data_IF_466327854925
#
_entry.id   IF_466327854925
#
_cell.length_a   1.000
_cell.length_b   1.000
_cell.length_c   1.000
_cell.angle_alpha   90.00
_cell.angle_beta   90.00
_cell.angle_gamma   90.00
#
_symmetry.space_group_name_H-M   'P 1'
#
loop_
_entity.id
_entity.type
_entity.pdbx_description
1 polymer ?
#
# COMPACT_ATOMS: atom_id res chain seq x y z
N UNK A 1 -27.83 3.31 -8.53
CA UNK A 1 -29.83 2.88 -7.89
C UNK A 1 -29.13 2.09 -6.67
N UNK A 2 -28.93 0.61 -7.05
CA UNK A 2 -29.10 -0.43 -6.78
C UNK A 2 -28.04 -0.55 -5.33
N UNK A 3 -26.65 -0.37 -5.82
CA UNK A 3 -25.91 -0.41 -4.63
C UNK A 3 -26.41 0.58 -3.36
N UNK A 4 -27.04 1.57 -3.63
CA UNK A 4 -27.07 2.90 -2.44
C UNK A 4 -28.05 2.08 -1.58
N UNK A 5 -29.64 1.95 -2.04
CA UNK A 5 -30.54 0.98 -1.76
C UNK A 5 -30.17 -0.06 -0.49
N UNK A 6 -29.19 -0.94 -0.93
CA UNK A 6 -28.25 -2.07 -0.35
C UNK A 6 -27.50 -1.86 0.96
N UNK A 7 -26.98 -0.39 0.48
CA UNK A 7 -26.32 0.31 1.28
C UNK A 7 -26.92 0.98 2.98
N UNK A 8 -27.91 1.33 2.32
CA UNK A 8 -28.75 2.41 3.66
C UNK A 8 -29.74 1.22 4.17
N UNK A 9 -30.30 0.38 3.83
CA UNK A 9 -30.80 -1.50 4.29
C UNK A 9 -29.86 -1.82 5.42
N UNK A 10 -28.59 -2.45 5.06
CA UNK A 10 -27.44 -2.86 6.19
C UNK A 10 -26.97 -1.90 6.83
N UNK A 11 -27.01 -0.34 6.83
CA UNK A 11 -26.82 0.53 7.71
C UNK A 11 -27.77 0.45 8.62
N UNK A 12 -29.30 0.19 8.44
CA UNK A 12 -30.35 -0.06 9.56
C UNK A 12 -30.24 -1.11 10.23
N UNK A 13 -29.81 -2.62 9.48
CA UNK A 13 -29.47 -3.56 10.45
C UNK A 13 -28.56 -3.17 11.23
N UNK A 14 -27.17 -2.45 11.30
CA UNK A 14 -26.38 -2.47 12.21
C UNK A 14 -27.23 -1.50 13.34
N UNK A 15 -27.44 -0.59 12.63
CA UNK A 15 -27.79 0.11 13.94
C UNK A 15 -28.99 -0.40 15.02
N UNK A 16 -29.52 -1.16 13.91
CA UNK A 16 -30.84 -2.48 14.88
C UNK A 16 -29.65 -3.15 15.83
N UNK A 17 -28.66 -3.96 15.12
CA UNK A 17 -28.22 -4.85 15.83
C UNK A 17 -27.69 -3.98 17.27
N UNK A 18 -26.79 -3.05 16.82
CA UNK A 18 -26.28 -2.16 18.03
C UNK A 18 -26.89 -2.30 19.14
N UNK A 19 -28.39 -1.40 18.64
CA UNK A 19 -29.41 -0.83 19.47
C UNK A 19 -30.07 -2.40 20.38
N UNK A 20 -30.26 -3.48 19.56
CA UNK A 20 -30.38 -4.91 20.29
C UNK A 20 -29.91 -5.80 21.12
N UNK A 21 -28.22 -5.12 21.24
CA UNK A 21 -27.28 -5.58 21.98
C UNK A 21 -26.47 -6.79 21.69
N UNK A 22 -26.48 -7.24 20.09
CA UNK A 22 -26.30 -8.47 19.79
C UNK A 22 -24.88 -8.46 18.73
N UNK A 23 -23.67 -7.84 19.56
CA UNK A 23 -22.35 -7.37 19.20
C UNK A 23 -21.64 -8.39 18.57
N UNK A 24 -22.04 -10.09 18.62
CA UNK A 24 -21.77 -11.19 17.59
C UNK A 24 -22.22 -11.07 16.30
N UNK A 25 -23.26 -10.59 16.10
CA UNK A 25 -23.99 -9.96 15.02
C UNK A 25 -23.43 -8.52 14.14
N UNK A 26 -23.27 -7.72 15.04
CA UNK A 26 -22.37 -6.49 14.71
C UNK A 26 -21.23 -6.86 13.91
N UNK A 27 -20.69 -7.57 14.60
CA UNK A 27 -18.83 -8.18 14.45
C UNK A 27 -18.95 -8.36 13.13
N UNK A 28 -19.84 -9.68 13.08
CA UNK A 28 -19.65 -10.30 11.16
C UNK A 28 -20.40 -9.51 10.52
N UNK A 29 -21.21 -8.54 10.11
CA UNK A 29 -21.65 -7.86 9.74
C UNK A 29 -21.10 -6.89 9.28
N UNK A 30 -20.11 -6.17 10.09
CA UNK A 30 -19.06 -5.16 10.55
C UNK A 30 -17.96 -5.55 9.16
N UNK A 31 -17.42 -6.61 9.42
CA UNK A 31 -16.16 -7.14 9.35
C UNK A 31 -16.01 -7.71 7.94
N UNK A 32 -17.38 -7.85 7.06
CA UNK A 32 -17.73 -8.16 6.00
C UNK A 32 -17.75 -7.02 4.99
N UNK A 33 -17.83 -5.46 5.67
CA UNK A 33 -17.93 -4.66 4.45
C UNK A 33 -16.25 -4.29 4.41
N UNK A 34 -15.87 -3.00 3.44
CA UNK A 34 -14.94 -2.95 2.64
C UNK A 34 -14.46 -1.79 3.82
N UNK A 35 -13.40 -1.26 4.19
CA UNK A 35 -12.74 -0.38 5.06
C UNK A 35 -13.12 0.44 4.82
N UNK A 36 -13.32 1.07 4.00
CA UNK A 36 -14.05 2.32 3.48
C UNK A 36 -15.81 2.40 3.92
N UNK A 37 -16.36 1.95 3.57
CA UNK A 37 -17.94 1.25 4.35
C UNK A 37 -17.58 1.40 5.74
N UNK A 38 -16.64 0.56 6.66
CA UNK A 38 -16.85 0.82 7.86
C UNK A 38 -16.18 2.10 8.39
N UNK A 39 -15.43 2.82 8.16
CA UNK A 39 -15.26 4.25 8.26
C UNK A 39 -16.75 5.07 8.15
N UNK A 40 -17.15 4.95 7.20
CA UNK A 40 -18.18 5.80 6.84
C UNK A 40 -19.08 5.52 7.38
N UNK A 41 -19.53 3.94 8.36
CA UNK A 41 -20.42 3.86 9.45
C UNK A 41 -20.12 4.92 10.68
N UNK A 42 -18.85 4.42 11.19
CA UNK A 42 -18.19 5.01 12.28
C UNK A 42 -18.22 6.45 12.18
N UNK A 43 -18.19 7.42 10.94
CA UNK A 43 -18.39 8.49 10.88
C UNK A 43 -19.91 8.93 11.22
N UNK A 44 -20.40 8.24 10.45
CA UNK A 44 -22.26 8.90 10.63
C UNK A 44 -22.43 8.31 11.51
N UNK A 45 -22.30 7.37 12.70
CA UNK A 45 -22.66 7.28 14.17
C UNK A 45 -22.29 8.30 14.84
N UNK A 46 -22.99 8.15 16.03
CA UNK A 46 -22.85 8.73 17.34
C UNK A 46 -21.35 8.96 17.81
N UNK A 47 -20.89 9.45 18.43
CA UNK A 47 -20.04 9.52 19.43
C UNK A 47 -19.68 8.43 20.06
N UNK A 48 -20.91 8.18 21.41
CA UNK A 48 -20.83 6.75 21.86
C UNK A 48 -20.97 5.61 21.36
N UNK A 49 -21.48 5.78 20.29
CA UNK A 49 -21.90 3.93 18.78
C UNK A 49 -19.87 3.73 18.41
N UNK A 50 -19.52 5.17 18.62
CA UNK A 50 -18.56 5.08 17.39
C UNK A 50 -16.96 4.07 17.99
N UNK A 51 -16.82 4.43 19.26
CA UNK A 51 -15.86 3.08 20.68
C UNK A 51 -16.43 1.77 20.18
N UNK A 52 -17.78 1.56 20.17
CA UNK A 52 -17.83 0.22 20.12
C UNK A 52 -18.01 -0.49 18.86
N UNK A 53 -18.17 0.52 17.84
CA UNK A 53 -18.18 -0.32 16.53
C UNK A 53 -16.39 -0.07 16.49
N UNK A 54 -15.81 0.57 16.92
CA UNK A 54 -14.26 0.10 16.54
C UNK A 54 -13.86 -0.59 16.97
N UNK A 55 -14.12 -0.96 18.70
CA UNK A 55 -13.81 -2.58 19.65
C UNK A 55 -14.32 -4.09 18.50
N UNK A 56 -15.08 -3.59 17.74
CA UNK A 56 -15.86 -4.71 16.90
C UNK A 56 -15.22 -5.02 15.44
N UNK A 57 -14.08 -4.07 15.51
CA UNK A 57 -13.60 -4.10 13.91
C UNK A 57 -12.30 -5.08 14.36
N UNK A 58 -12.14 -6.02 13.40
CA UNK A 58 -11.30 -7.23 13.09
C UNK A 58 -9.48 -6.58 13.20
N UNK A 59 -8.82 -6.67 13.69
CA UNK A 59 -7.17 -6.27 13.66
C UNK A 59 -6.56 -6.01 12.58
N UNK A 60 -6.80 -6.71 11.74
CA UNK A 60 -6.56 -6.90 10.38
C UNK A 60 -7.26 -6.21 9.33
N UNK A 61 -8.29 -5.53 10.14
CA UNK A 61 -9.27 -4.13 9.14
C UNK A 61 -8.92 -3.14 9.66
N UNK A 62 -8.04 -2.76 11.19
CA UNK A 62 -8.39 -1.65 11.62
C UNK A 62 -7.34 -0.42 11.20
N UNK A 63 -5.73 -0.79 10.69
CA UNK A 63 -5.28 -0.10 9.72
C UNK A 63 -5.91 0.47 8.76
N UNK A 64 -6.51 -0.18 7.89
CA UNK A 64 -7.08 -0.05 6.24
C UNK A 64 -8.70 1.10 6.70
N UNK A 65 -9.16 0.67 7.88
CA UNK A 65 -9.66 1.89 8.15
C UNK A 65 -9.71 2.68 8.46
N UNK A 66 -8.54 2.51 9.54
CA UNK A 66 -7.82 3.79 9.62
C UNK A 66 -7.52 5.12 8.99
N UNK A 67 -7.07 5.08 8.15
CA UNK A 67 -6.77 5.38 6.51
C UNK A 67 -7.84 5.77 6.19
N UNK A 68 -9.22 4.83 5.97
CA UNK A 68 -10.31 6.02 5.31
C UNK A 68 -10.98 6.68 5.93
N UNK A 69 -11.04 6.88 7.49
CA UNK A 69 -11.49 7.76 8.53
C UNK A 69 -11.19 8.91 8.07
N UNK A 70 -11.87 10.15 7.89
CA UNK A 70 -11.57 11.24 8.32
C UNK A 70 -10.69 11.81 9.36
N UNK A 71 -9.53 13.44 9.13
CA UNK A 71 -8.51 13.29 10.20
C UNK A 71 -9.27 13.54 11.66
N UNK A 72 -10.32 14.57 11.62
CA UNK A 72 -11.06 14.59 12.76
C UNK A 72 -11.40 13.09 13.45
N UNK A 73 -11.89 12.31 13.45
CA UNK A 73 -12.20 11.07 13.64
C UNK A 73 -11.08 10.11 14.15
N UNK A 74 -10.75 10.47 13.00
CA UNK A 74 -9.03 9.62 12.80
C UNK A 74 -7.97 9.54 14.18
N UNK A 75 -7.79 11.07 14.17
CA UNK A 75 -7.36 11.70 15.43
C UNK A 75 -7.92 11.32 16.95
N UNK A 76 -9.02 11.36 16.91
CA UNK A 76 -9.70 10.59 18.26
C UNK A 76 -9.69 9.53 18.74
N UNK A 77 -9.46 8.43 17.68
CA UNK A 77 -9.12 7.11 17.74
C UNK A 77 -7.71 7.07 18.40
N UNK A 78 -6.58 7.55 17.65
CA UNK A 78 -5.22 7.68 18.05
C UNK A 78 -5.28 8.53 18.79
N UNK A 79 -5.48 9.43 19.67
CA UNK A 79 -5.62 10.49 20.88
C UNK A 79 -5.76 9.12 22.23
N UNK A 80 -7.08 8.20 21.77
CA UNK A 80 -7.24 7.48 22.78
C UNK A 80 -6.52 6.04 22.54
N UNK A 81 -5.42 5.83 21.77
CA UNK A 81 -4.52 4.57 21.94
C UNK A 81 -3.20 5.11 22.02
N UNK A 82 -2.37 4.19 22.64
CA UNK A 82 -0.87 3.88 23.21
C UNK A 82 -0.20 3.69 21.56
N UNK A 83 0.87 3.73 21.43
CA UNK A 83 1.27 3.64 20.65
C UNK A 83 1.99 2.31 20.39
N UNK A 84 1.54 1.30 21.36
CA UNK A 84 1.98 -0.11 21.27
C UNK A 84 0.45 -0.35 20.18
N UNK A 85 -0.22 0.14 20.40
CA UNK A 85 -1.96 -0.20 19.90
C UNK A 85 -1.94 0.48 18.55
N UNK A 86 -1.35 1.52 17.89
CA UNK A 86 -0.89 2.24 16.67
C UNK A 86 -0.55 1.39 16.17
N UNK A 87 0.73 0.63 16.74
CA UNK A 87 1.87 0.09 16.19
C UNK A 87 0.91 -1.19 15.59
N UNK A 88 0.26 -2.02 16.41
CA UNK A 88 -0.37 -3.35 16.36
C UNK A 88 -2.15 -3.04 15.35
N UNK A 89 -2.16 -1.46 15.24
CA UNK A 89 -3.41 -1.60 14.38
C UNK A 89 -2.83 -1.58 12.47
N UNK A 90 -1.63 -0.97 12.71
CA UNK A 90 -1.36 -0.82 11.14
C UNK A 90 -0.20 -1.56 11.07
N UNK A 91 -0.41 -2.81 11.49
CA UNK A 91 1.00 -4.20 10.94
C UNK A 91 0.25 -4.82 9.75
N UNK A 92 -0.52 -4.60 9.67
CA UNK A 92 -1.07 -5.35 8.21
C UNK A 92 -1.35 -4.13 7.21
N UNK A 93 -1.15 -2.96 7.43
CA UNK A 93 -1.29 -2.18 6.19
C UNK A 93 0.47 -2.34 5.26
N UNK A 94 -0.12 -2.11 3.95
CA UNK A 94 0.57 -1.87 2.67
C UNK A 94 2.12 -0.78 2.88
N UNK A 95 2.85 -1.04 2.67
CA UNK A 95 4.24 -0.04 3.01
C UNK A 95 4.12 1.05 2.77
N UNK A 96 3.06 0.94 1.63
CA UNK A 96 3.11 3.06 0.78
C UNK A 96 1.80 3.43 2.27
N UNK A 97 0.95 3.26 1.80
CA UNK A 97 -0.08 3.23 2.47
C UNK A 97 0.20 3.54 4.25
N UNK A 98 1.23 2.85 4.92
CA UNK A 98 1.61 3.02 6.21
C UNK A 98 2.51 4.26 6.28
N UNK A 99 3.46 4.51 5.57
CA UNK A 99 4.69 5.42 5.16
C UNK A 99 3.24 7.17 5.41
N UNK A 100 2.28 6.75 4.18
CA UNK A 100 1.45 8.01 4.58
C UNK A 100 0.79 8.01 5.72
N UNK A 101 0.04 7.02 6.41
CA UNK A 101 -0.26 6.88 7.31
C UNK A 101 0.70 7.31 8.60
N UNK A 102 2.12 7.35 8.49
CA UNK A 102 2.73 8.11 9.72
C UNK A 102 3.46 9.15 9.68
N UNK A 103 3.20 9.71 8.49
CA UNK A 103 3.73 10.94 8.06
C UNK A 103 2.35 11.78 8.73
N UNK A 104 1.28 11.77 8.82
CA UNK A 104 0.25 12.15 9.33
C UNK A 104 0.00 12.16 11.25
N UNK A 105 1.36 11.26 11.88
CA UNK A 105 1.07 11.40 13.50
C UNK A 105 2.72 12.39 13.74
N UNK A 106 1.99 12.72 15.11
CA UNK A 106 2.94 12.92 15.42
C UNK A 106 4.66 12.18 15.92
N UNK A 107 5.90 12.87 15.35
CA UNK A 107 7.31 12.22 15.63
C UNK A 107 7.42 11.25 16.61
N UNK A 108 6.68 11.19 17.80
CA UNK A 108 7.07 10.25 19.26
C UNK A 108 6.24 8.92 18.59
N UNK A 109 5.01 9.26 17.94
CA UNK A 109 4.23 7.78 17.71
C UNK A 109 4.95 7.10 16.36
N UNK A 110 5.50 8.19 15.01
CA UNK A 110 6.28 7.32 14.46
C UNK A 110 7.37 6.26 14.90
N UNK A 111 8.39 7.04 15.51
CA UNK A 111 9.56 6.49 15.93
C UNK A 111 9.40 4.98 17.16
N UNK A 112 8.32 5.19 17.73
CA UNK A 112 7.67 3.98 18.55
C UNK A 112 7.25 2.72 16.97
N UNK A 113 5.91 3.43 16.59
CA UNK A 113 5.87 2.36 15.82
C UNK A 113 6.94 1.80 14.96
N UNK A 114 7.96 2.75 14.35
CA UNK A 114 8.93 2.20 13.58
C UNK A 114 9.94 1.16 14.06
N UNK A 115 9.83 1.10 15.77
CA UNK A 115 10.89 0.52 16.55
C UNK A 115 10.21 -0.82 16.82
N UNK A 116 8.91 -0.70 17.11
CA UNK A 116 8.21 -2.20 16.75
C UNK A 116 8.38 -3.01 15.68
N UNK A 117 8.50 -2.60 14.77
CA UNK A 117 8.28 -3.44 13.30
C UNK A 117 9.91 -4.20 13.12
N UNK A 118 9.40 -5.24 12.40
CA UNK A 118 10.65 -5.84 11.67
C UNK A 118 11.31 -5.47 11.01
N UNK A 119 12.96 -5.48 11.20
CA UNK A 119 13.95 -4.71 10.34
C UNK A 119 13.95 -4.63 9.10
N UNK A 120 12.99 -5.36 7.93
CA UNK A 120 12.95 -5.40 6.89
C UNK A 120 11.96 -4.44 6.53
N UNK A 121 10.56 -4.42 6.78
CA UNK A 121 9.73 -3.73 6.66
C UNK A 121 10.29 -2.40 7.70
N UNK A 122 10.46 -1.81 8.30
CA UNK A 122 11.04 -1.05 8.98
C UNK A 122 12.22 -0.33 7.72
N UNK A 123 13.29 -0.87 7.07
CA UNK A 123 13.72 -0.20 6.17
C UNK A 123 13.16 0.36 5.42
N UNK A 124 12.25 -0.70 4.42
CA UNK A 124 11.22 -0.03 3.43
C UNK A 124 10.44 1.59 3.60
N UNK A 125 10.02 1.41 5.37
CA UNK A 125 9.18 2.41 5.54
C UNK A 125 9.93 3.64 5.88
N UNK A 126 11.32 3.54 6.15
CA UNK A 126 11.99 4.59 6.55
C UNK A 126 12.34 5.21 4.90
N UNK A 127 12.92 4.23 4.40
CA UNK A 127 12.91 4.71 2.70
C UNK A 127 11.89 5.72 2.20
N UNK A 128 10.69 5.37 2.36
CA UNK A 128 9.55 6.15 1.88
C UNK A 128 9.48 7.73 2.64
N UNK A 129 9.73 7.77 3.81
CA UNK A 129 9.56 8.93 4.70
C UNK A 129 11.29 9.60 4.69
N UNK A 130 12.05 8.82 4.27
CA UNK A 130 13.50 10.03 3.91
C UNK A 130 12.58 10.96 2.43
N UNK A 131 11.61 10.57 2.07
CA UNK A 131 10.76 11.75 1.05
C UNK A 131 10.04 12.51 1.15
N UNK A 132 9.80 13.64 0.46
CA UNK A 132 8.53 14.07 0.90
C UNK A 132 7.06 13.17 0.31
N UNK A 133 5.84 13.81 0.95
CA UNK A 133 4.48 13.29 0.38
C UNK A 133 4.32 13.30 -1.23
N UNK A 134 4.67 14.80 -1.33
CA UNK A 134 4.04 15.24 -2.81
C UNK A 134 5.36 14.85 -3.60
N UNK A 135 6.16 14.16 -3.33
CA UNK A 135 7.41 13.64 -4.33
C UNK A 135 7.60 11.87 -4.71
N UNK A 136 7.84 12.01 -6.20
CA UNK A 136 7.78 10.69 -6.53
C UNK A 136 8.31 9.39 -5.33
N UNK A 137 9.64 9.95 -4.26
CA UNK A 137 9.60 8.94 -3.82
C UNK A 137 8.48 8.82 -2.40
N UNK A 138 7.96 10.05 -2.41
CA UNK A 138 6.96 9.46 -1.32
C UNK A 138 5.71 8.96 -1.57
N UNK A 139 5.49 8.58 -3.24
CA UNK A 139 4.16 8.15 -3.30
C UNK A 139 4.94 6.61 -4.04
N UNK A 140 6.15 6.46 -3.62
CA UNK A 140 6.22 4.57 -4.77
C UNK A 140 6.01 3.93 -4.04
N UNK A 141 5.36 3.03 -4.28
CA UNK A 141 5.15 1.81 -3.71
C UNK A 141 6.86 0.78 -4.05
N UNK A 142 7.45 0.65 -3.01
CA UNK A 142 8.50 -0.29 -2.71
C UNK A 142 8.47 -1.99 -2.72
N UNK A 143 7.51 -2.12 -2.91
CA UNK A 143 6.95 -3.92 -3.24
C UNK A 143 7.19 -4.02 -4.61
N UNK A 144 8.20 -3.92 -5.25
CA UNK A 144 8.57 -4.06 -6.60
C UNK A 144 9.47 -5.66 -6.88
N UNK A 145 9.15 -6.00 -8.01
CA UNK A 145 10.23 -7.53 -8.28
C UNK A 145 11.06 -7.08 -9.35
N UNK A 146 11.91 -7.49 -8.77
CA UNK A 146 13.53 -7.17 -9.22
C UNK A 146 14.28 -8.15 -10.10
N UNK A 147 14.85 -8.33 -11.33
CA UNK A 147 15.44 -9.38 -11.92
C UNK A 147 16.71 -8.38 -12.63
N UNK A 148 18.11 -9.55 -12.58
CA UNK A 148 19.18 -9.52 -12.89
C UNK A 148 19.49 -9.61 -14.51
N UNK A 149 19.99 -8.69 -15.33
CA UNK A 149 20.62 -8.83 -16.71
C UNK A 149 20.53 -10.23 -17.31
N UNK A 150 21.47 -10.46 -16.59
CA UNK A 150 22.34 -12.48 -17.10
C UNK A 150 21.65 -13.44 -16.80
N UNK A 151 19.98 -13.43 -16.24
CA UNK A 151 19.39 -14.47 -16.02
C UNK A 151 18.62 -14.87 -17.05
N UNK A 152 18.70 -16.08 -17.27
CA UNK A 152 17.55 -16.81 -18.19
C UNK A 152 16.35 -16.66 -18.35
N UNK A 153 15.44 -15.76 -19.15
CA UNK A 153 13.53 -16.39 -18.88
C UNK A 153 12.94 -17.17 -18.33
N UNK A 154 13.37 -18.60 -18.16
CA UNK A 154 12.96 -19.90 -17.90
C UNK A 154 12.86 -19.54 -16.18
N UNK A 155 14.60 -19.33 -15.79
CA UNK A 155 15.01 -18.63 -14.36
C UNK A 155 13.65 -17.34 -13.53
N UNK A 156 13.56 -16.93 -13.76
CA UNK A 156 12.79 -15.59 -14.16
C UNK A 156 11.41 -16.38 -14.33
N UNK A 157 10.94 -16.71 -14.97
CA UNK A 157 9.36 -17.15 -15.03
C UNK A 157 9.35 -18.14 -13.52
N UNK A 158 10.29 -19.31 -13.40
CA UNK A 158 10.19 -20.04 -12.75
C UNK A 158 10.51 -19.33 -11.01
N UNK A 159 11.12 -18.22 -10.77
CA UNK A 159 11.15 -17.55 -9.91
C UNK A 159 9.59 -16.73 -9.81
N UNK A 160 8.70 -16.24 -10.31
CA UNK A 160 7.98 -15.56 -10.29
C UNK A 160 6.82 -16.98 -9.72
N UNK A 161 6.99 -17.67 -10.29
CA UNK A 161 6.05 -19.06 -9.46
C UNK A 161 6.22 -19.87 -8.50
N UNK A 162 7.30 -19.09 -7.74
CA UNK A 162 7.77 -19.62 -6.21
C UNK A 162 7.18 -18.14 -5.63
N UNK A 163 7.03 -16.96 -6.02
CA UNK A 163 6.23 -16.42 -4.80
C UNK A 163 4.87 -16.05 -4.23
N UNK A 164 4.03 -17.13 -5.55
CA UNK A 164 2.99 -17.45 -5.12
C UNK A 164 1.71 -16.04 -5.69
N UNK A 165 2.06 -15.31 -5.27
CA UNK A 165 1.82 -13.94 -5.80
C UNK A 165 2.34 -13.18 -5.90
N UNK A 166 2.29 -12.26 -6.94
CA UNK A 166 3.07 -11.15 -7.44
C UNK A 166 2.04 -9.69 -6.58
N UNK A 167 2.99 -8.66 -6.79
CA UNK A 167 2.32 -7.38 -6.09
C UNK A 167 1.25 -7.21 -6.95
N UNK A 168 0.32 -6.41 -5.89
CA UNK A 168 -0.78 -5.68 -6.73
C UNK A 168 -0.31 -4.79 -8.18
N UNK A 169 -0.94 -4.85 -8.83
CA UNK A 169 -0.68 -3.29 -10.23
C UNK A 169 0.97 -3.79 -10.74
N UNK A 170 1.48 -5.42 -10.74
CA UNK A 170 2.77 -5.57 -11.48
C UNK A 170 2.44 -6.14 -12.69
N UNK A 171 3.06 -4.94 -14.05
CA UNK A 171 2.64 -4.93 -14.95
C UNK A 171 3.87 -5.26 -16.15
N UNK A 172 5.28 -5.16 -15.05
CA UNK A 172 6.65 -5.21 -16.00
C UNK A 172 7.17 -5.65 -14.57
N UNK A 173 8.98 -6.25 -14.67
CA UNK A 173 9.87 -6.27 -13.68
C UNK A 173 10.67 -5.10 -13.98
N UNK A 174 11.52 -4.97 -13.25
CA UNK A 174 12.31 -3.89 -13.12
C UNK A 174 13.77 -4.44 -13.11
N UNK A 175 14.86 -4.22 -14.16
CA UNK A 175 16.57 -5.05 -13.88
C UNK A 175 16.97 -4.10 -13.83
N UNK A 176 18.17 -4.60 -12.59
CA UNK A 176 19.02 -3.84 -11.76
C UNK A 176 20.33 -5.14 -11.49
N UNK A 177 21.59 -3.87 -11.86
CA UNK A 177 22.59 -4.95 -11.42
C UNK A 177 23.08 -5.06 -10.03
N UNK A 178 24.17 -5.93 -9.74
CA UNK A 178 24.45 -6.20 -8.48
C UNK A 178 25.03 -5.24 -7.39
N UNK A 179 24.52 -3.88 -7.56
CA UNK A 179 24.81 -2.75 -6.49
C UNK A 179 23.04 -2.14 -6.71
N UNK A 180 22.32 -2.65 -7.04
CA UNK A 180 20.78 -2.48 -7.70
C UNK A 180 20.67 -1.18 -8.14
N UNK A 181 21.35 -1.02 -9.07
CA UNK A 181 21.73 0.08 -10.15
C UNK A 181 20.63 -0.21 -11.20
N UNK A 182 19.19 0.41 -11.13
CA UNK A 182 18.57 0.42 -12.63
C UNK A 182 19.09 0.32 -14.03
N UNK A 183 18.67 -0.76 -14.43
CA UNK A 183 19.25 -0.96 -16.28
C UNK A 183 18.15 -0.93 -17.36
N UNK A 184 17.10 -0.88 -16.98
CA UNK A 184 15.82 -1.42 -18.05
C UNK A 184 14.73 -2.07 -17.15
N UNK A 185 13.41 -1.71 -17.75
CA UNK A 185 12.16 -2.60 -17.44
C UNK A 185 12.04 -3.87 -18.36
N UNK A 186 11.52 -4.85 -17.73
CA UNK A 186 11.07 -5.85 -18.66
C UNK A 186 9.68 -6.42 -18.37
N UNK A 187 8.85 -6.34 -19.69
CA UNK A 187 7.13 -6.17 -19.52
C UNK A 187 6.55 -7.73 -19.81
N UNK A 188 5.93 -7.93 -18.63
CA UNK A 188 5.40 -9.49 -18.40
C UNK A 188 4.73 -10.25 -19.53
N UNK A 189 4.08 -9.35 -20.57
CA UNK A 189 3.64 -9.78 -21.79
C UNK A 189 5.24 -9.92 -22.82
N UNK A 190 6.28 -9.62 -22.90
CA UNK A 190 7.56 -10.00 -23.49
C UNK A 190 7.97 -11.11 -22.91
N UNK A 191 7.85 -11.16 -21.51
CA UNK A 191 8.96 -12.23 -20.63
C UNK A 191 7.59 -13.53 -21.07
N UNK A 192 6.43 -13.56 -20.92
CA UNK A 192 5.82 -14.96 -21.28
C UNK A 192 5.70 -15.42 -22.59
N UNK A 193 6.15 -14.19 -23.74
CA UNK A 193 6.12 -14.98 -24.95
C UNK A 193 8.12 -15.55 -25.54
N UNK A 194 8.66 -14.55 -24.88
CA UNK A 194 9.70 -14.62 -24.93
C UNK A 194 10.55 -16.37 -25.39
N UNK A 195 11.58 -16.62 -25.75
CA UNK A 195 12.45 -17.70 -25.89
C UNK A 195 13.23 -18.02 -24.19
N UNK A 196 12.80 -19.47 -23.92
CA UNK A 196 13.30 -19.66 -22.44
C UNK A 196 14.48 -19.64 -22.05
N UNK A 197 15.50 -19.80 -22.96
CA UNK A 197 16.79 -20.00 -22.79
C UNK A 197 17.46 -18.05 -23.47
N UNK A 198 16.29 -17.42 -23.63
CA UNK A 198 17.21 -15.67 -23.74
C UNK A 198 17.47 -15.15 -22.83
N UNK A 199 18.50 -14.39 -22.23
CA UNK A 199 18.28 -13.49 -21.18
C UNK A 199 17.93 -12.66 -21.36
N UNK A 200 17.00 -11.84 -20.09
CA UNK A 200 16.88 -10.79 -19.94
C UNK A 200 17.34 -9.57 -20.60
N UNK A 201 18.62 -9.53 -20.18
CA UNK A 201 19.64 -8.41 -21.37
C UNK A 201 19.03 -7.77 -22.57
N UNK A 202 18.58 -9.11 -23.32
CA UNK A 202 18.42 -9.22 -24.61
C UNK A 202 16.83 -8.47 -25.25
N UNK A 203 15.68 -9.20 -23.99
CA UNK A 203 14.47 -8.61 -23.87
C UNK A 203 13.98 -7.79 -22.73
N UNK A 204 14.84 -6.83 -22.42
CA UNK A 204 14.25 -6.08 -21.57
C UNK A 204 14.40 -4.81 -22.33
N UNK A 205 13.27 -3.36 -22.03
CA UNK A 205 13.45 -2.35 -22.79
C UNK A 205 14.40 -1.60 -21.86
N UNK A 206 15.47 -0.75 -22.46
CA UNK A 206 16.55 0.17 -21.85
C UNK A 206 16.16 1.40 -21.93
N UNK A 207 15.39 1.73 -23.01
CA UNK A 207 14.89 3.04 -23.36
C UNK A 207 13.95 3.80 -22.23
N UNK A 208 13.44 3.19 -21.45
CA UNK A 208 12.50 3.88 -19.98
C UNK A 208 13.68 4.37 -19.28
N UNK A 209 13.18 5.45 -19.52
CA UNK A 209 13.75 7.05 -18.60
C UNK A 209 12.97 6.59 -16.53
N UNK A 210 14.11 6.34 -15.53
CA UNK A 210 13.50 6.47 -14.42
C UNK A 210 13.39 7.89 -13.57
N UNK A 211 12.30 7.96 -12.70
CA UNK A 211 11.79 8.76 -12.25
C UNK A 211 12.95 9.49 -11.21
N UNK A 212 13.59 10.59 -10.80
CA UNK A 212 13.85 10.46 -9.74
C UNK A 212 13.27 11.25 -8.55
N UNK A 213 13.77 10.19 -7.42
CA UNK A 213 12.80 10.22 -6.50
C UNK A 213 12.32 11.58 -6.41
N UNK A 214 12.61 12.61 -5.77
CA UNK A 214 12.89 14.02 -5.68
C UNK A 214 11.72 14.70 -6.62
N UNK A 215 11.74 13.98 -7.89
CA UNK A 215 10.66 14.98 -9.09
C UNK A 215 9.18 14.92 -8.26
N UNK A 216 8.78 15.90 -8.64
CA UNK A 216 6.78 16.93 -7.91
C UNK A 216 6.08 15.38 -8.41
N UNK A 217 4.87 15.31 -7.76
CA UNK A 217 3.95 14.64 -7.60
C UNK A 217 2.86 14.64 -9.93
N UNK A 218 2.79 16.16 -9.41
CA UNK A 218 2.33 17.24 -10.29
C UNK A 218 3.47 16.46 -12.07
N UNK A 219 4.69 16.90 -11.81
CA UNK A 219 5.54 16.32 -12.63
C UNK A 219 5.61 14.96 -13.16
N UNK A 220 5.29 13.81 -12.10
CA UNK A 220 5.23 12.87 -12.09
C UNK A 220 3.89 12.53 -12.77
N UNK A 221 2.56 12.98 -12.53
CA UNK A 221 1.31 12.51 -12.80
C UNK A 221 0.90 13.36 -14.81
N UNK A 222 2.36 14.30 -15.00
CA UNK A 222 1.98 14.74 -16.19
C UNK A 222 2.76 14.05 -17.19
N UNK A 223 4.16 13.62 -16.44
CA UNK A 223 4.73 12.17 -17.35
C UNK A 223 3.92 10.77 -17.65
N UNK A 224 3.32 10.50 -16.45
CA UNK A 224 1.96 9.30 -16.39
C UNK A 224 1.39 9.42 -17.56
N UNK A 225 0.60 11.07 -17.86
CA UNK A 225 -0.43 11.24 -18.45
C UNK A 225 0.04 11.27 -19.89
N UNK A 226 1.25 11.72 -20.26
CA UNK A 226 1.74 12.02 -21.59
C UNK A 226 2.34 10.96 -22.31
N UNK A 227 2.71 10.05 -21.45
CA UNK A 227 3.29 8.51 -21.95
C UNK A 227 2.37 7.35 -21.59
N UNK A 228 0.83 7.61 -21.39
CA UNK A 228 0.25 5.87 -20.75
C UNK A 228 0.70 5.21 -20.35
N UNK A 229 1.66 5.96 -18.99
CA UNK A 229 2.42 5.02 -18.38
C UNK A 229 1.30 4.13 -16.65
N UNK A 230 1.19 2.81 -17.01
CA UNK A 230 0.82 2.34 -15.96
C UNK A 230 1.84 2.25 -14.96
N UNK A 231 2.87 1.91 -14.56
CA UNK A 231 4.31 2.23 -13.78
C UNK A 231 5.37 2.90 -14.23
N UNK A 232 6.48 3.04 -13.00
CA UNK A 232 7.62 3.69 -13.48
C UNK A 232 8.60 3.61 -12.52
N UNK A 233 9.94 3.29 -12.80
CA UNK A 233 10.74 3.23 -11.87
C UNK A 233 11.22 4.44 -11.44
N UNK A 234 11.24 4.38 -9.91
CA UNK A 234 12.02 5.53 -8.87
C UNK A 234 13.31 5.33 -8.44
N UNK A 235 14.39 6.31 -8.65
CA UNK A 235 15.79 6.35 -8.69
C UNK A 235 16.05 7.30 -7.59
N UNK A 236 17.26 7.02 -6.79
CA UNK A 236 17.64 7.74 -5.81
C UNK A 236 18.82 8.55 -6.84
N UNK A 237 19.62 9.65 -6.09
CA UNK A 237 20.96 10.40 -7.31
C UNK A 237 22.12 9.29 -7.05
N UNK A 238 21.86 8.71 -6.57
CA UNK A 238 22.89 7.41 -7.26
C UNK A 238 22.85 6.47 -8.62
N UNK A 239 21.17 6.68 -8.67
CA UNK A 239 21.21 5.58 -9.83
C UNK A 239 20.29 4.39 -9.30
N UNK A 240 20.61 3.82 -7.63
CA UNK A 240 19.84 2.53 -6.94
C UNK A 240 18.24 2.78 -7.45
N UNK A 241 17.60 1.87 -7.76
CA UNK A 241 16.24 1.38 -7.96
C UNK A 241 15.34 0.98 -6.25
N UNK A 242 14.67 2.23 -5.81
CA UNK A 242 13.77 2.36 -4.62
C UNK A 242 12.33 1.58 -4.97
N UNK A 243 11.66 2.29 -6.07
CA UNK A 243 10.40 1.89 -6.24
C UNK A 243 9.94 1.50 -7.42
#
# INVERSE_FOLDING_TARGET
MQSAHNHETRLNMLTQAIEDGSLFKVQHLLNALHPAEIAHLIESSPVNQRKVMWELVEADNEGAVLIELGDEVRQSFIQDMDAGEVAQAVQHLEIDDLADFLQSLPDAVISETLASMDRQNRQRVEAILAYDENTAGGLMDTHLITVRPDVAVDVVLRYLRRQNDLPSHTDRLFVVDRHDQFQGILAIDRLLTSQPDCTVWVIMDKTQQAIPANMTANDVASLFENHDLISAPVINEHGKLLG
#
